data_IF_235289790164
#
_entry.id   IF_235289790164
#
_cell.length_a   1.000
_cell.length_b   1.000
_cell.length_c   1.000
_cell.angle_alpha   90.00
_cell.angle_beta   90.00
_cell.angle_gamma   90.00
#
_symmetry.space_group_name_H-M   'P 1'
#
loop_
_entity.id
_entity.type
_entity.pdbx_description
1 polymer ?
#
# COMPACT_ATOMS: atom_id res chain seq x y z
N UNK A 1 -39.13 15.32 -0.16
CA UNK A 1 -38.11 15.54 0.70
C UNK A 1 -37.87 13.83 1.09
N UNK A 2 -37.98 13.10 0.28
CA UNK A 2 -37.51 11.61 0.59
C UNK A 2 -36.04 11.87 -0.63
N UNK A 3 -36.01 12.35 -1.67
CA UNK A 3 -35.04 12.02 -2.45
C UNK A 3 -33.40 12.25 -2.17
N UNK A 4 -33.20 13.54 -1.05
CA UNK A 4 -31.95 13.66 -0.41
C UNK A 4 -31.12 12.77 0.63
N UNK A 5 -32.20 12.29 1.29
CA UNK A 5 -31.82 10.82 2.18
C UNK A 5 -31.24 9.74 1.05
N UNK A 6 -31.61 9.80 0.42
CA UNK A 6 -31.51 8.40 -0.46
C UNK A 6 -30.26 9.37 -0.75
N UNK A 7 -30.09 9.82 -1.56
CA UNK A 7 -28.27 10.31 -2.39
C UNK A 7 -27.59 10.24 -1.37
N UNK A 8 -27.23 10.32 0.12
CA UNK A 8 -26.59 10.58 1.06
C UNK A 8 -26.17 9.50 1.44
N UNK A 9 -27.07 8.79 1.81
CA UNK A 9 -26.83 7.49 2.01
C UNK A 9 -26.35 6.60 1.29
N UNK A 10 -26.33 6.66 -0.37
CA UNK A 10 -25.30 6.29 -1.06
C UNK A 10 -24.19 6.67 -1.61
N UNK A 11 -23.69 8.03 -1.54
CA UNK A 11 -22.44 8.49 -1.01
C UNK A 11 -21.92 7.75 -0.16
N UNK A 12 -22.35 7.86 1.26
CA UNK A 12 -22.09 7.45 2.99
C UNK A 12 -21.48 6.00 2.69
N UNK A 13 -22.03 4.88 1.89
CA UNK A 13 -21.55 3.58 1.48
C UNK A 13 -20.49 3.41 0.54
N UNK A 14 -20.23 4.36 -0.15
CA UNK A 14 -19.31 4.58 -1.25
C UNK A 14 -17.97 4.83 -0.60
N UNK A 15 -18.22 5.93 -0.24
CA UNK A 15 -17.40 6.44 1.09
C UNK A 15 -16.76 5.46 1.75
N UNK A 16 -17.54 4.26 2.33
CA UNK A 16 -17.19 3.58 3.46
C UNK A 16 -16.64 2.01 2.81
N UNK A 17 -17.12 1.76 1.53
CA UNK A 17 -16.45 0.98 0.78
C UNK A 17 -15.09 1.30 0.36
N UNK A 18 -15.22 2.66 -0.10
CA UNK A 18 -14.07 3.66 -0.34
C UNK A 18 -12.70 3.49 0.63
N UNK A 19 -13.34 3.53 2.20
CA UNK A 19 -12.24 3.45 3.36
C UNK A 19 -11.85 1.97 3.64
N UNK A 20 -12.74 0.95 3.14
CA UNK A 20 -12.33 -0.64 3.65
C UNK A 20 -11.43 -0.69 2.04
N UNK A 21 -11.26 -0.31 1.05
CA UNK A 21 -10.31 -0.49 0.03
C UNK A 21 -8.79 0.22 0.24
N UNK A 22 -9.10 1.13 0.88
CA UNK A 22 -7.93 2.11 1.08
C UNK A 22 -7.30 1.53 2.18
N UNK A 23 -7.89 1.03 3.57
CA UNK A 23 -7.13 0.70 4.04
C UNK A 23 -6.54 -0.49 3.80
N UNK A 24 -7.34 -1.56 3.06
CA UNK A 24 -6.65 -2.51 2.79
C UNK A 24 -5.07 -2.57 1.46
N UNK A 25 -5.08 -1.59 0.94
CA UNK A 25 -4.28 -0.94 -0.20
C UNK A 25 -3.06 -0.08 0.82
N UNK A 26 -3.36 -0.06 1.62
CA UNK A 26 -2.05 0.37 2.72
C UNK A 26 -1.19 -1.12 3.30
N UNK A 27 -2.22 -2.00 3.58
CA UNK A 27 -1.14 -3.10 4.04
C UNK A 27 -0.74 -4.04 3.35
N UNK A 28 0.49 -4.33 2.95
CA UNK A 28 1.26 -5.20 2.36
C UNK A 28 0.31 -6.57 2.07
N UNK A 29 0.30 -7.27 0.78
CA UNK A 29 -0.22 -8.27 0.63
C UNK A 29 -1.76 -8.04 0.93
N UNK A 30 -2.25 -7.55 0.73
CA UNK A 30 -3.59 -7.18 1.02
C UNK A 30 -4.37 -6.34 -0.66
N UNK A 31 -4.87 -6.92 -1.54
CA UNK A 31 -5.49 -6.19 -2.98
C UNK A 31 -6.70 -5.34 -2.50
N UNK A 32 -6.63 -4.29 -2.68
CA UNK A 32 -8.00 -3.24 -2.70
C UNK A 32 -8.97 -3.56 -3.89
N UNK A 33 -8.85 -4.33 -5.00
CA UNK A 33 -9.73 -4.98 -6.14
C UNK A 33 -10.04 -6.11 -5.34
N UNK A 34 -9.23 -6.91 -4.53
CA UNK A 34 -10.15 -7.93 -4.06
C UNK A 34 -11.13 -7.92 -3.05
N UNK A 35 -11.12 -6.59 -1.84
CA UNK A 35 -11.70 -6.48 -1.14
C UNK A 35 -12.80 -5.44 -2.15
N UNK A 36 -12.99 -4.84 -3.27
CA UNK A 36 -14.13 -4.26 -4.23
C UNK A 36 -14.86 -5.13 -5.18
N UNK A 37 -14.22 -6.43 -5.09
CA UNK A 37 -15.40 -7.75 -5.25
C UNK A 37 -16.12 -8.44 -3.91
N UNK A 38 -15.75 -8.53 -3.03
CA UNK A 38 -16.46 -9.15 -1.99
C UNK A 38 -17.50 -8.12 -1.30
N UNK A 39 -16.49 -6.69 -1.68
CA UNK A 39 -18.15 -5.63 -1.61
C UNK A 39 -19.35 -5.50 -2.85
N UNK A 40 -18.88 -6.65 -3.76
CA UNK A 40 -19.89 -6.31 -4.66
C UNK A 40 -19.62 -5.17 -5.86
N UNK A 41 -18.78 -4.42 -5.35
CA UNK A 41 -18.52 -3.02 -6.35
C UNK A 41 -17.20 -2.99 -7.62
N UNK A 42 -17.05 -4.23 -7.63
CA UNK A 42 -15.77 -4.40 -8.51
C UNK A 42 -16.50 -4.04 -10.00
N UNK A 43 -17.24 -4.58 -10.52
CA UNK A 43 -17.72 -4.64 -12.12
C UNK A 43 -18.13 -2.64 -12.34
N UNK A 44 -18.74 -2.44 -11.51
CA UNK A 44 -19.24 -1.17 -11.07
C UNK A 44 -18.06 0.08 -11.28
N UNK A 45 -16.89 -0.60 -10.71
CA UNK A 45 -15.58 -0.02 -10.19
C UNK A 45 -14.71 0.17 -12.19
N UNK A 46 -14.62 -0.91 -12.40
CA UNK A 46 -14.41 -1.89 -13.62
C UNK A 46 -14.65 -1.20 -14.82
N UNK A 47 -16.12 -1.16 -14.68
CA UNK A 47 -16.77 -0.12 -16.01
C UNK A 47 -16.60 1.14 -16.08
N UNK A 48 -16.61 2.07 -14.64
CA UNK A 48 -15.78 3.47 -14.66
C UNK A 48 -14.65 3.63 -15.49
N UNK A 49 -13.65 2.49 -14.73
CA UNK A 49 -12.08 2.58 -15.09
C UNK A 49 -12.16 2.86 -16.91
N UNK A 50 -12.99 1.41 -17.64
CA UNK A 50 -12.83 1.53 -18.81
C UNK A 50 -13.56 2.74 -19.41
N UNK A 51 -14.49 3.27 -19.22
CA UNK A 51 -15.19 4.41 -19.41
C UNK A 51 -14.01 5.85 -19.31
N UNK A 52 -13.41 6.08 -18.13
CA UNK A 52 -12.07 6.82 -17.89
C UNK A 52 -11.15 6.95 -19.17
N UNK A 53 -10.72 5.49 -19.13
CA UNK A 53 -9.96 4.88 -20.53
C UNK A 53 -10.10 5.29 -21.92
N UNK A 54 -11.46 4.79 -21.98
CA UNK A 54 -12.02 4.95 -23.55
C UNK A 54 -12.02 6.77 -23.86
N UNK A 55 -12.02 7.27 -22.08
CA UNK A 55 -12.26 8.71 -22.70
C UNK A 55 -10.49 9.55 -23.11
N UNK A 56 -9.75 8.65 -22.30
CA UNK A 56 -8.32 9.57 -22.65
C UNK A 56 -8.19 8.85 -23.98
N UNK A 57 -8.28 7.66 -24.61
CA UNK A 57 -8.32 7.55 -26.09
C UNK A 57 -9.03 8.26 -27.28
N UNK A 58 -10.47 8.81 -27.23
CA UNK A 58 -10.88 9.91 -27.79
C UNK A 58 -10.26 11.29 -27.77
N UNK A 59 -9.91 11.56 -26.47
CA UNK A 59 -9.20 12.82 -26.59
C UNK A 59 -7.56 13.14 -27.12
N UNK A 60 -6.76 11.66 -27.53
CA UNK A 60 -5.94 11.31 -27.91
C UNK A 60 -6.02 11.66 -29.71
N UNK A 61 -6.84 10.78 -29.95
CA UNK A 61 -7.74 10.80 -31.28
C UNK A 61 -7.99 12.26 -31.87
N UNK A 62 -8.39 12.81 -30.98
CA UNK A 62 -9.36 14.53 -30.86
C UNK A 62 -10.45 14.35 -31.92
N UNK A 63 -11.04 13.53 -31.40
CA UNK A 63 -12.70 12.71 -31.12
C UNK A 63 -13.28 13.36 -30.59
N UNK A 64 -13.57 14.82 -30.29
CA UNK A 64 -15.01 15.87 -29.64
C UNK A 64 -16.17 15.23 -29.52
N UNK A 65 -16.97 14.24 -30.92
CA UNK A 65 -18.01 13.89 -30.36
C UNK A 65 -17.83 12.58 -29.48
N UNK A 66 -16.88 10.90 -29.93
CA UNK A 66 -16.77 10.76 -28.93
C UNK A 66 -16.18 10.86 -27.49
N UNK A 67 -15.59 11.98 -27.29
CA UNK A 67 -14.72 12.41 -26.03
C UNK A 67 -16.12 12.79 -25.02
N UNK A 68 -17.29 13.77 -25.54
CA UNK A 68 -18.49 14.58 -24.94
C UNK A 68 -19.21 12.98 -24.35
N UNK A 69 -19.90 11.56 -25.35
CA UNK A 69 -20.02 10.71 -24.93
C UNK A 69 -19.89 10.04 -23.97
N UNK A 70 -18.27 9.69 -24.14
CA UNK A 70 -17.52 8.99 -22.88
C UNK A 70 -17.41 10.05 -21.24
N UNK A 71 -17.91 11.08 -21.54
CA UNK A 71 -17.71 11.90 -20.18
C UNK A 71 -18.80 11.45 -19.72
N UNK A 72 -20.13 11.66 -20.28
CA UNK A 72 -21.59 11.92 -19.68
C UNK A 72 -21.87 10.22 -19.65
N UNK A 73 -20.96 9.27 -20.04
CA UNK A 73 -21.08 7.45 -19.59
C UNK A 73 -20.22 7.31 -17.83
N UNK A 74 -19.38 7.75 -17.21
CA UNK A 74 -18.93 8.24 -16.45
C UNK A 74 -19.95 8.40 -14.99
N UNK A 75 -19.74 7.74 -13.86
CA UNK A 75 -20.67 7.72 -12.83
C UNK A 75 -19.65 8.62 -11.77
N UNK A 76 -19.36 9.85 -12.14
CA UNK A 76 -18.69 10.62 -11.60
C UNK A 76 -18.74 10.74 -9.92
N UNK A 77 -19.78 11.10 -9.43
CA UNK A 77 -20.88 10.68 -8.39
C UNK A 77 -20.51 9.65 -7.05
N UNK A 78 -20.04 8.31 -8.37
CA UNK A 78 -19.96 6.98 -7.68
C UNK A 78 -18.14 7.18 -7.28
N UNK A 79 -17.62 7.44 -8.68
CA UNK A 79 -16.26 7.69 -8.62
C UNK A 79 -15.25 8.50 -7.52
N UNK A 80 -15.65 9.02 -7.33
CA UNK A 80 -15.27 10.49 -6.37
C UNK A 80 -15.53 10.31 -5.19
N UNK A 81 -16.87 9.61 -4.57
CA UNK A 81 -17.33 9.62 -3.01
C UNK A 81 -16.33 7.98 -3.11
N UNK A 82 -16.08 7.05 -4.06
CA UNK A 82 -14.77 5.68 -3.65
C UNK A 82 -13.65 6.38 -3.65
N UNK A 83 -13.23 7.20 -4.46
CA UNK A 83 -12.07 8.08 -4.52
C UNK A 83 -11.68 8.53 -3.06
N UNK A 84 -12.49 10.27 -2.90
CA UNK A 84 -12.46 10.25 -1.52
C UNK A 84 -12.36 9.41 -0.04
N UNK A 85 -13.48 8.24 -0.01
CA UNK A 85 -12.71 7.49 0.88
C UNK A 85 -11.54 6.35 1.06
N UNK A 86 -10.98 6.40 -0.26
CA UNK A 86 -9.79 5.57 -0.37
C UNK A 86 -8.63 6.51 -0.02
N UNK A 87 -8.52 7.97 -0.47
CA UNK A 87 -7.55 8.58 0.01
C UNK A 87 -7.82 8.91 1.49
N UNK A 88 -9.25 9.53 2.32
CA UNK A 88 -9.12 9.34 3.43
C UNK A 88 -8.65 8.26 4.05
N UNK A 89 -9.01 6.93 4.11
CA UNK A 89 -8.86 5.86 4.86
C UNK A 89 -7.66 5.34 4.91
N UNK A 90 -6.37 6.00 3.58
CA UNK A 90 -4.77 5.88 3.16
C UNK A 90 -4.48 6.85 4.22
N UNK A 91 -4.69 8.68 3.86
CA UNK A 91 -4.06 9.17 4.58
C UNK A 91 -4.31 8.90 6.37
N UNK A 92 -5.28 8.45 6.86
CA UNK A 92 -5.25 8.48 8.36
C UNK A 92 -4.84 7.06 8.33
N UNK A 93 -4.42 6.33 7.83
CA UNK A 93 -3.66 5.20 8.36
C UNK A 93 -2.22 4.96 8.03
N UNK A 94 -1.64 6.16 7.27
CA UNK A 94 -0.20 6.38 7.29
C UNK A 94 0.41 7.04 8.36
N UNK A 95 -0.74 7.99 8.67
CA UNK A 95 -0.16 8.68 10.14
C UNK A 95 -0.40 8.27 11.14
N UNK A 96 -1.24 6.90 11.34
CA UNK A 96 -1.51 6.20 12.33
C UNK A 96 -0.15 5.43 12.44
N UNK A 97 0.48 4.83 11.48
CA UNK A 97 1.82 3.76 10.63
C UNK A 97 3.14 4.62 11.54
N UNK A 98 2.97 5.96 10.53
CA UNK A 98 3.97 7.16 10.86
C UNK A 98 4.17 7.56 12.64
N UNK A 99 3.10 7.23 13.57
CA UNK A 99 3.21 7.52 15.00
C UNK A 99 3.54 6.24 15.04
N UNK A 100 3.24 5.16 14.99
CA UNK A 100 3.55 3.88 15.42
C UNK A 100 5.44 3.57 15.53
N UNK A 101 5.73 4.10 14.19
CA UNK A 101 6.95 4.28 14.02
C UNK A 101 8.09 4.96 14.68
N UNK A 102 7.80 6.34 15.27
CA UNK A 102 8.34 6.97 16.34
C UNK A 102 8.34 6.23 17.87
N UNK A 103 7.06 6.06 18.02
CA UNK A 103 6.94 5.21 19.69
C UNK A 103 7.93 4.07 19.57
N UNK A 104 7.33 3.45 18.64
CA UNK A 104 7.83 1.39 18.40
C UNK A 104 8.35 0.90 17.31
N UNK A 105 9.85 1.29 16.98
CA UNK A 105 10.69 1.26 15.44
C UNK A 105 10.32 -0.11 15.34
N UNK A 106 11.17 -0.47 16.63
CA UNK A 106 11.57 -2.37 16.13
C UNK A 106 10.28 -3.23 15.95
N UNK A 107 9.16 -3.00 16.41
CA UNK A 107 7.95 -3.78 16.49
C UNK A 107 7.20 -3.89 15.13
N UNK A 108 7.62 -2.33 14.94
CA UNK A 108 6.87 -2.12 13.58
C UNK A 108 7.78 -2.63 12.24
N UNK A 109 8.72 -2.40 12.41
CA UNK A 109 9.94 -2.88 11.51
C UNK A 109 9.31 -4.68 11.37
N UNK A 110 9.45 -5.00 12.44
CA UNK A 110 9.24 -6.22 12.20
C UNK A 110 7.82 -6.87 12.00
N UNK A 111 6.64 -6.47 12.06
CA UNK A 111 5.53 -6.60 11.44
C UNK A 111 5.81 -6.45 10.20
N UNK A 112 6.44 -5.56 9.36
CA UNK A 112 6.61 -5.08 7.62
C UNK A 112 7.64 -6.37 7.53
N UNK A 113 8.67 -6.38 7.94
CA UNK A 113 9.10 -8.16 7.79
C UNK A 113 8.22 -9.16 7.65
N UNK A 114 7.83 -9.51 8.64
CA UNK A 114 6.74 -10.49 8.43
C UNK A 114 5.81 -10.72 7.66
N UNK A 115 5.09 -9.71 7.25
CA UNK A 115 4.47 -9.84 6.21
C UNK A 115 5.37 -9.78 5.25
N UNK A 116 5.66 -8.79 4.57
CA UNK A 116 6.72 -9.47 3.31
C UNK A 116 7.70 -11.14 3.34
N UNK A 117 7.77 -11.78 4.12
CA UNK A 117 8.27 -12.61 4.53
C UNK A 117 7.40 -13.68 4.02
N UNK A 118 6.13 -13.66 4.60
CA UNK A 118 4.94 -14.02 4.66
C UNK A 118 4.25 -14.29 2.80
N UNK A 119 4.61 -12.97 2.38
CA UNK A 119 4.32 -12.74 0.86
C UNK A 119 5.35 -13.83 0.00
N UNK A 120 6.33 -13.36 0.38
CA UNK A 120 7.37 -14.25 -0.61
C UNK A 120 7.00 -15.58 -0.34
N UNK A 121 6.59 -16.37 1.16
CA UNK A 121 6.23 -17.94 1.64
C UNK A 121 5.13 -18.23 0.34
N UNK A 122 3.97 -17.52 0.39
CA UNK A 122 2.86 -17.80 -0.14
C UNK A 122 3.47 -17.69 -2.31
N UNK A 123 3.61 -16.82 -2.40
CA UNK A 123 4.23 -16.31 -3.41
C UNK A 123 4.95 -17.92 -3.92
N UNK A 124 5.66 -18.09 -3.29
CA UNK A 124 6.57 -19.48 -3.56
C UNK A 124 5.63 -20.56 -3.84
N UNK A 125 4.56 -20.75 -3.10
CA UNK A 125 3.25 -21.73 -3.07
C UNK A 125 2.82 -21.74 -4.22
N UNK A 126 2.74 -20.51 -5.09
CA UNK A 126 2.03 -20.23 -5.89
C UNK A 126 2.58 -21.02 -7.49
N UNK A 127 3.58 -21.30 -7.01
CA UNK A 127 4.65 -21.38 -8.10
C UNK A 127 4.57 -23.31 -8.54
N UNK A 128 4.13 -23.39 -9.47
CA UNK A 128 3.81 -24.99 -10.03
C UNK A 128 5.02 -25.52 -10.24
N UNK A 129 6.43 -25.24 -10.89
CA UNK A 129 7.15 -25.60 -11.30
C UNK A 129 8.42 -25.13 -11.02
N UNK A 130 9.37 -25.71 -9.93
CA UNK A 130 10.44 -25.15 -9.19
C UNK A 130 11.50 -25.59 -10.51
N UNK A 131 11.50 -24.12 -11.53
CA UNK A 131 12.97 -24.27 -12.36
C UNK A 131 14.06 -23.30 -12.32
N UNK A 132 15.56 -23.89 -11.98
CA UNK A 132 16.49 -23.44 -12.10
C UNK A 132 16.56 -21.71 -12.33
N UNK A 133 16.38 -21.68 -13.52
CA UNK A 133 15.91 -20.38 -14.39
C UNK A 133 14.73 -19.29 -13.29
N UNK A 134 13.84 -19.68 -12.68
CA UNK A 134 13.40 -19.19 -12.46
C UNK A 134 13.88 -18.70 -10.72
N UNK A 135 14.33 -19.53 -10.45
CA UNK A 135 14.98 -19.52 -8.88
C UNK A 135 16.33 -18.08 -9.02
N UNK A 136 16.99 -18.47 -9.96
CA UNK A 136 18.32 -17.37 -10.61
C UNK A 136 17.43 -16.50 -10.63
N UNK A 137 16.57 -16.31 -11.18
CA UNK A 137 15.56 -14.78 -11.93
C UNK A 137 15.14 -13.85 -10.61
N UNK A 138 14.68 -15.05 -9.76
CA UNK A 138 14.13 -14.50 -8.53
C UNK A 138 15.20 -13.68 -7.58
N UNK A 139 16.44 -14.39 -7.39
CA UNK A 139 17.10 -14.19 -6.64
C UNK A 139 17.89 -12.53 -7.40
N UNK A 140 18.13 -13.04 -8.76
CA UNK A 140 18.60 -11.65 -9.26
C UNK A 140 17.86 -11.01 -9.25
N UNK A 141 16.43 -10.79 -9.42
CA UNK A 141 15.77 -9.39 -9.50
C UNK A 141 15.64 -8.82 -8.03
N UNK A 142 15.59 -9.82 -7.08
CA UNK A 142 15.57 -9.93 -5.31
C UNK A 142 17.25 -8.66 -5.10
N UNK A 143 18.48 -9.30 -5.32
CA UNK A 143 19.63 -8.48 -5.31
C UNK A 143 19.65 -6.87 -5.94
N UNK A 144 18.88 -6.88 -7.26
CA UNK A 144 18.75 -5.49 -7.90
C UNK A 144 17.89 -5.08 -7.13
N UNK A 145 16.45 -5.34 -6.46
CA UNK A 145 16.17 -4.14 -5.66
C UNK A 145 16.62 -3.97 -4.92
N UNK A 146 17.38 -4.69 -3.88
CA UNK A 146 18.17 -4.45 -2.62
C UNK A 146 18.99 -3.45 -2.30
N UNK A 147 19.81 -3.50 -4.21
CA UNK A 147 20.91 -2.59 -4.47
C UNK A 147 20.02 -1.61 -4.87
N UNK A 148 19.41 -1.15 -5.54
CA UNK A 148 18.19 -0.27 -5.93
C UNK A 148 17.71 0.47 -5.11
N UNK A 149 17.06 -0.13 -3.78
CA UNK A 149 16.40 0.34 -3.18
C UNK A 149 17.61 0.74 -2.04
N UNK A 150 18.22 0.37 -1.83
CA UNK A 150 19.50 0.58 -0.36
C UNK A 150 20.36 1.54 -1.27
N UNK A 151 20.74 1.53 -2.29
CA UNK A 151 21.36 3.02 -2.68
C UNK A 151 20.50 4.45 -2.43
N UNK A 152 18.94 4.32 -1.86
CA UNK A 152 18.29 5.59 -1.56
C UNK A 152 17.77 5.78 0.08
N UNK A 153 18.48 3.98 0.50
CA UNK A 153 18.38 4.80 2.05
C UNK A 153 19.63 4.70 2.75
N UNK A 154 19.59 6.68 2.79
CA UNK A 154 20.91 7.30 3.63
C UNK A 154 21.15 6.21 4.90
N UNK A 155 22.63 6.43 5.20
CA UNK A 155 23.46 5.18 6.26
C UNK A 155 22.58 5.19 6.80
N UNK A 156 22.02 3.77 7.34
CA UNK A 156 21.48 3.25 8.47
C UNK A 156 22.66 3.31 9.49
N UNK A 157 23.23 4.29 10.20
CA UNK A 157 24.14 4.18 11.82
C UNK A 157 23.65 3.26 12.24
N UNK A 158 24.13 1.83 12.11
CA UNK A 158 24.59 0.98 13.00
C UNK A 158 23.62 -0.20 13.39
N UNK A 159 24.12 -1.33 14.50
CA UNK A 159 25.45 -2.03 13.37
C UNK A 159 24.84 -3.33 13.05
N UNK A 160 25.73 -4.26 12.47
CA UNK A 160 26.19 -5.66 12.11
C UNK A 160 24.67 -6.69 12.53
N UNK A 161 23.79 -7.10 11.52
CA UNK A 161 22.91 -8.35 11.88
C UNK A 161 23.61 -9.49 12.50
N UNK A 162 24.91 -9.71 12.73
CA UNK A 162 25.66 -11.37 13.42
C UNK A 162 25.62 -10.79 14.77
N UNK A 163 25.75 -9.08 15.15
CA UNK A 163 25.79 -9.01 16.87
C UNK A 163 24.39 -8.97 17.56
N UNK A 164 23.33 -8.79 16.90
CA UNK A 164 21.96 -9.13 16.90
C UNK A 164 21.35 -10.67 17.12
N UNK A 165 22.37 -11.14 16.47
CA UNK A 165 21.52 -12.82 16.25
C UNK A 165 22.46 -13.24 17.18
N UNK A 166 23.69 -12.95 17.57
CA UNK A 166 24.42 -13.83 18.51
C UNK A 166 24.38 -13.34 20.27
N UNK A 167 24.16 -12.35 20.41
CA UNK A 167 24.41 -11.63 22.10
C UNK A 167 22.64 -11.79 22.11
N UNK A 168 21.19 -12.38 21.77
CA UNK A 168 20.45 -12.21 22.64
C UNK A 168 20.12 -14.01 23.19
N UNK A 169 20.73 -14.49 23.29
CA UNK A 169 21.28 -15.31 24.32
C UNK A 169 21.97 -15.33 25.68
N UNK A 170 22.29 -14.26 26.23
CA UNK A 170 22.48 -13.71 27.48
C UNK A 170 22.55 -12.14 27.43
N UNK A 171 22.17 -11.34 29.10
CA UNK A 171 22.38 -10.74 29.39
C UNK A 171 21.17 -9.81 30.17
N UNK A 172 20.16 -9.21 30.73
CA UNK A 172 20.92 -9.27 31.99
C UNK A 172 22.04 -8.00 32.74
N UNK A 173 21.93 -7.59 31.50
CA UNK A 173 22.56 -6.12 31.70
C UNK A 173 21.94 -5.06 31.40
N UNK A 174 21.03 -4.54 32.36
CA UNK A 174 20.19 -3.50 32.54
C UNK A 174 21.75 -2.20 33.12
N UNK A 175 21.49 -1.02 32.88
CA UNK A 175 21.72 -0.09 33.31
C UNK A 175 23.94 0.20 33.36
N UNK A 176 23.73 1.08 32.61
CA UNK A 176 24.50 2.58 32.87
C UNK A 176 25.48 3.33 32.44
N UNK A 177 25.36 3.93 31.25
CA UNK A 177 26.05 5.67 31.01
C UNK A 177 25.24 6.89 30.56
N UNK A 178 24.46 7.41 31.59
CA UNK A 178 24.32 8.67 30.85
C UNK A 178 25.70 9.74 30.15
N UNK A 179 25.14 10.08 29.29
CA UNK A 179 26.85 11.12 29.09
C UNK A 179 26.22 11.62 27.12
N UNK A 180 25.42 12.44 27.43
CA UNK A 180 25.82 13.92 26.44
C UNK A 180 26.19 13.86 25.74
N UNK A 181 25.37 13.43 24.34
CA UNK A 181 25.81 14.28 22.95
C UNK A 181 24.68 14.36 22.21
N UNK A 182 23.77 15.24 22.72
CA UNK A 182 24.41 16.78 21.64
C UNK A 182 23.18 16.47 20.34
N UNK A 183 22.51 17.23 20.44
CA UNK A 183 21.77 17.94 19.44
C UNK A 183 22.09 17.99 17.85
N UNK A 184 22.04 17.29 17.13
CA UNK A 184 22.27 17.47 16.08
C UNK A 184 21.22 17.27 14.99
N UNK A 185 20.41 18.08 14.86
CA UNK A 185 19.46 18.37 13.48
C UNK A 185 18.76 17.03 12.63
N UNK A 186 17.33 17.63 12.72
CA UNK A 186 16.59 17.16 11.45
C UNK A 186 16.87 17.10 10.31
N UNK A 187 17.04 15.94 9.27
CA UNK A 187 16.29 16.07 8.13
C UNK A 187 16.20 14.70 7.47
#
# INVERSE_FOLDING_TARGET
MTEDTSVFRVITRNVLRGSFMGAADAVPGVSGGTIALLLGIYERLLQNIHHCTDLVISILRIDRAATKRSLLSIEWRFLLSLLSGIIIAFVLLAQIIERLLENHPTSVAGLFFGLVLASIIVAGFMVDTWNIYRVVLGVATGIAGFVLLGVRAGPVQEPSLLVFFFFRGDCNQCDDTSGNIGVIFFY
#
